data_IF_235770769264
#
_entry.id   IF_235770769264
#
_cell.length_a   1.000
_cell.length_b   1.000
_cell.length_c   1.000
_cell.angle_alpha   90.00
_cell.angle_beta   90.00
_cell.angle_gamma   90.00
#
_symmetry.space_group_name_H-M   'P 1'
#
loop_
_entity.id
_entity.type
_entity.pdbx_description
1 polymer ?
#
# COMPACT_ATOMS: atom_id res chain seq x y z
N UNK A 1 6.65 8.52 -0.03
CA UNK A 1 7.76 9.54 -1.32
C UNK A 1 7.24 10.13 -2.73
N UNK A 2 6.27 9.41 -3.28
CA UNK A 2 6.05 9.93 -4.37
C UNK A 2 4.38 11.02 -4.12
N UNK A 3 3.89 10.67 -2.95
CA UNK A 3 3.10 11.88 -2.51
C UNK A 3 3.43 13.11 -1.74
N UNK A 4 4.95 13.05 -0.93
CA UNK A 4 5.58 14.28 -0.73
C UNK A 4 6.26 14.83 -1.98
N UNK A 5 6.54 14.56 -3.08
CA UNK A 5 7.09 14.90 -4.51
C UNK A 5 6.03 15.62 -4.79
N UNK A 6 4.61 15.36 -4.78
CA UNK A 6 3.63 15.68 -5.26
C UNK A 6 3.17 17.07 -4.77
N UNK A 7 3.20 17.05 -3.10
CA UNK A 7 2.82 18.15 -2.34
C UNK A 7 3.87 19.69 -2.54
N UNK A 8 5.30 18.34 -2.81
CA UNK A 8 6.54 19.64 -2.82
C UNK A 8 5.75 20.70 -4.33
N UNK A 9 5.95 20.12 -5.02
CA UNK A 9 5.34 20.47 -6.32
C UNK A 9 4.11 20.95 -7.07
N UNK A 10 3.36 20.69 -5.73
CA UNK A 10 2.04 21.21 -5.75
C UNK A 10 0.46 20.56 -6.62
N UNK A 11 1.21 19.54 -7.07
CA UNK A 11 0.20 18.86 -7.33
C UNK A 11 -0.64 18.06 -7.01
N UNK A 12 -1.78 18.15 -6.59
CA UNK A 12 -2.68 17.20 -6.38
C UNK A 12 -3.34 15.23 -6.70
N UNK A 13 -2.45 14.81 -5.67
CA UNK A 13 -3.07 13.56 -5.88
C UNK A 13 -4.58 13.24 -6.17
N UNK A 14 -4.57 12.18 -7.68
CA UNK A 14 -6.22 11.50 -7.48
C UNK A 14 -5.74 10.64 -6.99
N UNK A 15 -4.63 9.79 -7.37
CA UNK A 15 -4.47 8.24 -6.92
C UNK A 15 -3.42 7.43 -6.93
N UNK A 16 -2.63 6.46 -6.89
CA UNK A 16 -1.79 5.71 -6.86
C UNK A 16 -1.15 5.37 -8.59
N UNK A 17 -0.52 5.91 -9.38
CA UNK A 17 -0.03 5.17 -10.60
C UNK A 17 0.05 3.74 -10.84
N UNK A 18 0.43 2.70 -9.74
CA UNK A 18 0.87 1.80 -9.85
C UNK A 18 0.44 0.70 -8.19
N UNK A 19 -1.15 0.72 -8.41
CA UNK A 19 -1.62 -0.29 -6.71
C UNK A 19 -0.81 -1.03 -6.83
N UNK A 20 -0.80 -2.13 -5.64
CA UNK A 20 -0.78 -3.46 -5.61
C UNK A 20 -1.69 -4.00 -5.09
N UNK A 21 -1.17 -5.35 -5.80
CA UNK A 21 -2.19 -6.52 -5.87
C UNK A 21 -1.20 -7.57 -4.55
N UNK A 22 -2.03 -8.41 -4.06
CA UNK A 22 -1.95 -9.17 -3.33
C UNK A 22 -1.44 -8.88 -1.72
N UNK A 23 -1.94 -7.94 -1.73
CA UNK A 23 -1.40 -7.46 0.35
C UNK A 23 -2.84 -8.00 0.95
N UNK A 24 -3.71 -8.47 0.35
CA UNK A 24 -5.03 -8.80 1.02
C UNK A 24 -5.26 -10.77 1.54
N UNK A 25 -5.75 -11.41 2.06
CA UNK A 25 -6.00 -12.47 1.90
C UNK A 25 -7.67 -12.62 2.90
N UNK A 26 -8.23 -13.53 2.56
CA UNK A 26 -9.50 -13.78 2.80
C UNK A 26 -9.43 -15.08 4.29
N UNK A 27 -9.31 -14.74 5.96
CA UNK A 27 -9.07 -15.84 6.43
C UNK A 27 -10.85 -16.44 6.82
N UNK A 28 -10.90 -17.45 6.68
CA UNK A 28 -11.99 -18.38 6.88
C UNK A 28 -11.88 -19.16 8.21
N UNK A 29 -12.68 -18.87 9.24
CA UNK A 29 -12.78 -20.11 10.32
C UNK A 29 -14.25 -20.92 10.97
N UNK A 30 -13.94 -21.69 11.24
CA UNK A 30 -15.09 -22.60 11.72
C UNK A 30 -15.49 -22.38 13.06
N UNK A 31 -16.51 -21.64 13.63
CA UNK A 31 -16.10 -21.19 14.96
C UNK A 31 -18.28 -21.93 15.39
N UNK A 32 -18.13 -22.80 16.76
CA UNK A 32 -18.91 -23.15 17.73
C UNK A 32 -20.20 -21.70 17.40
N UNK A 33 -21.06 -21.93 17.31
CA UNK A 33 -22.36 -20.64 17.39
C UNK A 33 -22.19 -19.55 18.84
N UNK A 34 -22.01 -20.36 19.84
CA UNK A 34 -21.83 -19.70 20.72
C UNK A 34 -20.53 -19.00 21.38
N UNK A 35 -19.60 -19.39 20.43
CA UNK A 35 -18.33 -18.04 20.01
C UNK A 35 -18.00 -17.52 19.37
N UNK A 36 -18.95 -17.50 18.26
CA UNK A 36 -18.77 -16.69 16.86
C UNK A 36 -18.83 -15.32 17.12
N UNK A 37 -19.10 -14.65 18.35
CA UNK A 37 -19.21 -13.48 18.82
C UNK A 37 -17.89 -12.87 19.20
N UNK A 38 -17.62 -13.47 20.37
CA UNK A 38 -16.23 -13.43 20.97
C UNK A 38 -15.40 -13.46 20.05
N UNK A 39 -15.16 -14.31 19.01
CA UNK A 39 -13.88 -14.39 17.90
C UNK A 39 -14.12 -13.20 17.13
N UNK A 40 -15.22 -13.04 16.86
CA UNK A 40 -15.04 -11.86 15.65
C UNK A 40 -14.46 -10.61 16.31
N UNK A 41 -15.40 -10.38 17.46
CA UNK A 41 -14.38 -9.09 18.21
C UNK A 41 -13.13 -9.01 18.13
N UNK A 42 -12.29 -10.43 18.67
CA UNK A 42 -11.20 -10.39 18.84
C UNK A 42 -10.44 -10.28 17.24
N UNK A 43 -10.72 -10.83 16.73
CA UNK A 43 -10.16 -10.64 15.03
C UNK A 43 -10.38 -9.45 14.84
N UNK A 44 -11.63 -8.63 14.74
CA UNK A 44 -11.53 -6.71 14.52
C UNK A 44 -10.83 -5.96 15.29
N UNK A 45 -10.26 -6.19 16.74
CA UNK A 45 -9.39 -5.54 17.55
C UNK A 45 -8.24 -5.87 16.83
N UNK A 46 -7.70 -6.81 16.32
CA UNK A 46 -6.48 -7.27 15.86
C UNK A 46 -6.17 -6.50 14.27
N UNK A 47 -7.44 -6.00 13.80
CA UNK A 47 -7.33 -5.62 12.45
C UNK A 47 -7.81 -6.31 11.19
N UNK A 48 -8.70 -7.37 11.30
CA UNK A 48 -9.07 -8.53 10.60
C UNK A 48 -10.89 -7.24 10.06
N UNK A 49 -10.84 -7.29 9.16
CA UNK A 49 -12.77 -6.71 8.84
C UNK A 49 -12.30 -5.32 8.22
N UNK A 50 -11.02 -4.58 7.78
CA UNK A 50 -11.35 -2.96 7.56
C UNK A 50 -10.80 -3.47 6.57
N UNK A 51 -11.84 -2.44 5.71
CA UNK A 51 -12.06 -2.33 3.91
C UNK A 51 -12.33 -0.98 3.73
N UNK A 52 -11.49 -0.18 3.26
CA UNK A 52 -11.30 1.43 2.89
C UNK A 52 -11.85 2.09 4.30
N UNK A 53 -12.99 2.48 4.20
CA UNK A 53 -13.41 3.66 5.65
C UNK A 53 -14.16 2.56 6.54
N UNK A 54 -14.64 1.32 6.24
CA UNK A 54 -15.18 0.79 7.07
C UNK A 54 -14.36 -0.76 8.07
N UNK A 55 -14.69 -0.65 9.21
CA UNK A 55 -13.90 -1.74 10.16
C UNK A 55 -15.42 -2.79 10.48
N UNK A 56 -15.14 -3.69 10.97
CA UNK A 56 -15.28 -4.67 11.71
C UNK A 56 -16.50 -5.40 10.54
N UNK A 57 -15.87 -5.66 9.52
CA UNK A 57 -16.52 -6.55 8.08
C UNK A 57 -16.22 -8.54 8.49
N UNK A 58 -17.18 -8.46 8.18
CA UNK A 58 -17.12 -10.17 8.15
C UNK A 58 -18.13 -10.78 7.17
N UNK A 59 -18.68 -11.66 6.95
CA UNK A 59 -19.79 -12.83 6.95
C UNK A 59 -19.80 -14.21 7.10
N UNK A 60 -20.81 -13.90 7.57
CA UNK A 60 -20.99 -15.48 8.08
C UNK A 60 -22.14 -16.61 7.73
N UNK A 61 -21.92 -17.43 7.58
CA UNK A 61 -22.46 -19.27 7.19
C UNK A 61 -22.82 -20.09 8.57
N UNK A 62 -23.94 -20.43 8.95
CA UNK A 62 -24.29 -21.37 9.36
C UNK A 62 -23.95 -22.77 8.55
N UNK A 63 -23.52 -23.73 9.40
CA UNK A 63 -23.42 -25.06 8.99
C UNK A 63 -23.07 -26.33 9.78
N UNK A 64 -22.48 -27.70 9.26
CA UNK A 64 -22.46 -28.56 10.29
C UNK A 64 -21.14 -28.74 10.26
N UNK A 65 -20.27 -28.89 11.52
CA UNK A 65 -19.28 -29.24 11.30
C UNK A 65 -19.00 -30.82 11.85
N UNK A 66 -18.13 -32.24 11.21
CA UNK A 66 -18.03 -33.83 11.88
C UNK A 66 -16.19 -33.52 12.16
N UNK A 67 -16.05 -34.34 13.19
CA UNK A 67 -14.83 -34.92 13.33
C UNK A 67 -15.16 -36.03 14.26
N UNK A 68 -14.04 -36.84 14.40
CA UNK A 68 -14.00 -37.89 15.08
C UNK A 68 -12.72 -37.72 16.33
N UNK A 69 -12.81 -37.62 17.63
CA UNK A 69 -11.49 -37.07 18.31
C UNK A 69 -10.57 -38.74 18.41
N UNK A 70 -9.23 -38.63 18.46
CA UNK A 70 -8.13 -39.49 17.87
C UNK A 70 -8.24 -39.76 19.28
N UNK A 71 -7.35 -41.13 19.84
CA UNK A 71 -6.73 -40.74 20.79
C UNK A 71 -5.86 -39.92 21.83
N UNK A 72 -5.83 -39.32 22.61
CA UNK A 72 -4.50 -38.18 22.96
C UNK A 72 -5.31 -36.86 22.61
N UNK A 73 -6.61 -36.53 22.63
CA UNK A 73 -7.15 -35.36 21.80
C UNK A 73 -7.82 -34.88 23.10
N UNK A 74 -7.94 -33.57 23.35
CA UNK A 74 -8.83 -32.85 24.47
C UNK A 74 -9.93 -32.05 23.94
N UNK A 75 -10.45 -32.77 23.17
CA UNK A 75 -11.90 -31.96 22.31
C UNK A 75 -13.15 -31.56 23.30
N UNK A 76 -13.23 -30.05 23.40
CA UNK A 76 -14.34 -29.22 24.13
C UNK A 76 -15.36 -30.32 23.56
N UNK A 77 -16.23 -30.71 22.58
CA UNK A 77 -17.17 -31.82 22.46
C UNK A 77 -16.47 -33.00 21.84
N UNK A 78 -17.68 -34.05 22.00
CA UNK A 78 -17.83 -35.38 21.43
C UNK A 78 -16.80 -36.18 22.55
N UNK A 79 -16.69 -37.92 21.70
CA UNK A 79 -16.46 -38.74 22.43
C UNK A 79 -15.08 -39.44 21.40
N UNK A 80 -13.84 -39.54 21.98
CA UNK A 80 -12.99 -40.39 21.54
C UNK A 80 -13.19 -41.59 20.84
N UNK A 81 -13.09 -41.65 19.99
CA UNK A 81 -13.20 -42.89 18.80
C UNK A 81 -14.23 -42.42 17.77
N UNK A 82 -15.13 -41.53 18.24
CA UNK A 82 -16.76 -41.59 17.49
C UNK A 82 -16.71 -40.15 16.99
N UNK A 83 -17.25 -40.67 15.77
CA UNK A 83 -18.28 -39.37 14.97
C UNK A 83 -18.86 -38.33 15.58
N UNK A 84 -18.82 -37.24 15.79
CA UNK A 84 -19.33 -36.19 16.45
C UNK A 84 -19.63 -35.18 15.29
N UNK A 85 -21.01 -34.32 15.29
CA UNK A 85 -21.52 -33.30 14.82
C UNK A 85 -22.19 -32.32 14.94
N UNK A 86 -21.46 -31.12 14.78
CA UNK A 86 -21.98 -30.19 15.63
C UNK A 86 -22.77 -28.95 15.22
N UNK A 87 -23.38 -28.25 15.32
CA UNK A 87 -23.49 -26.38 14.40
C UNK A 87 -22.77 -25.80 14.67
N UNK A 88 -22.11 -25.27 13.42
CA UNK A 88 -21.06 -24.33 13.54
C UNK A 88 -21.38 -23.02 12.33
N UNK A 89 -20.53 -21.65 12.36
CA UNK A 89 -20.43 -20.71 11.67
C UNK A 89 -19.33 -20.60 11.11
N UNK A 90 -19.09 -20.98 9.22
CA UNK A 90 -18.13 -20.15 9.14
C UNK A 90 -17.93 -18.58 9.18
N UNK A 91 -17.07 -18.17 9.39
CA UNK A 91 -16.82 -16.72 9.50
C UNK A 91 -15.93 -16.35 8.48
N UNK A 92 -16.02 -14.94 7.56
CA UNK A 92 -15.11 -14.55 6.15
C UNK A 92 -14.80 -13.57 6.76
N UNK A 93 -13.67 -13.03 6.98
CA UNK A 93 -12.81 -12.15 7.05
C UNK A 93 -11.88 -11.67 5.66
N UNK A 94 -12.24 -10.20 5.46
CA UNK A 94 -10.76 -9.57 4.62
C UNK A 94 -9.79 -9.48 5.74
N UNK A 95 -8.37 -9.63 5.43
CA UNK A 95 -7.34 -9.35 6.51
C UNK A 95 -5.98 -8.83 5.80
N UNK A 96 -5.54 -7.65 6.33
CA UNK A 96 -4.28 -7.23 5.34
C UNK A 96 -3.18 -7.74 5.69
N UNK A 97 -2.00 -7.83 5.13
CA UNK A 97 -1.00 -8.35 5.02
C UNK A 97 -0.04 -8.29 6.50
N UNK A 98 -0.22 -6.85 6.54
CA UNK A 98 0.56 -5.90 7.84
C UNK A 98 -0.06 -6.85 9.26
N UNK A 99 -1.27 -7.08 9.43
CA UNK A 99 -1.98 -7.13 10.59
C UNK A 99 -2.44 -9.32 10.20
N UNK A 100 -1.51 -9.79 9.61
CA UNK A 100 -2.26 -10.98 9.32
C UNK A 100 -1.45 -12.31 10.74
N UNK A 101 -0.25 -11.77 10.90
CA UNK A 101 0.53 -12.32 11.85
C UNK A 101 -0.55 -12.03 13.40
N UNK A 102 -0.92 -10.58 13.91
CA UNK A 102 -1.53 -10.54 14.59
C UNK A 102 -3.27 -10.65 14.73
N UNK A 103 -3.79 -11.01 13.61
CA UNK A 103 -4.89 -11.90 13.83
C UNK A 103 -4.53 -13.42 13.69
N UNK A 104 -3.88 -13.96 13.18
CA UNK A 104 -3.21 -15.09 13.59
C UNK A 104 -3.62 -15.51 15.47
N UNK A 105 -2.33 -14.80 16.19
CA UNK A 105 -2.59 -14.85 17.33
C UNK A 105 -4.21 -14.53 18.33
N UNK A 106 -4.51 -13.67 17.89
CA UNK A 106 -5.77 -13.73 18.23
C UNK A 106 -6.66 -14.57 18.38
N UNK A 107 -7.01 -15.13 16.49
CA UNK A 107 -7.79 -16.19 16.32
C UNK A 107 -7.15 -17.18 17.43
N UNK A 108 -5.92 -17.67 17.41
CA UNK A 108 -5.49 -19.14 18.38
C UNK A 108 -6.16 -18.95 20.50
N UNK A 109 -5.81 -17.32 20.16
CA UNK A 109 -6.70 -16.97 21.89
C UNK A 109 -7.83 -17.09 22.21
N UNK A 110 -8.62 -16.48 21.06
CA UNK A 110 -9.67 -16.47 21.51
C UNK A 110 -10.68 -17.04 20.98
N UNK A 111 -10.10 -18.34 20.00
CA UNK A 111 -10.95 -19.54 19.63
C UNK A 111 -11.48 -20.83 20.90
N UNK A 112 -12.05 -21.36 21.21
CA UNK A 112 -12.27 -22.66 22.09
C UNK A 112 -12.33 -23.76 22.05
N UNK A 113 -11.67 -24.19 20.73
CA UNK A 113 -11.13 -25.34 20.18
C UNK A 113 -9.51 -25.34 20.13
N UNK A 114 -9.17 -25.89 20.95
CA UNK A 114 -7.23 -26.71 20.75
C UNK A 114 -6.46 -26.47 19.66
N UNK A 115 -7.08 -27.04 18.43
CA UNK A 115 -6.77 -26.66 16.95
C UNK A 115 -7.98 -26.03 16.25
N UNK A 116 -7.79 -25.11 15.91
CA UNK A 116 -8.55 -24.35 15.16
C UNK A 116 -8.72 -24.32 13.48
N UNK A 117 -9.67 -25.03 13.03
CA UNK A 117 -9.82 -25.04 11.48
C UNK A 117 -10.40 -24.23 11.02
N UNK A 118 -8.77 -23.41 10.05
CA UNK A 118 -9.29 -22.38 9.30
C UNK A 118 -8.54 -22.35 8.12
N UNK A 119 -8.36 -21.47 7.28
CA UNK A 119 -7.80 -21.17 5.96
C UNK A 119 -7.20 -20.00 5.65
N UNK A 120 -6.12 -19.51 4.76
CA UNK A 120 -5.66 -18.30 4.81
C UNK A 120 -5.92 -18.68 3.00
N UNK A 121 -6.57 -17.85 2.52
CA UNK A 121 -6.66 -17.60 1.04
C UNK A 121 -6.18 -16.59 0.58
N UNK A 122 -5.05 -16.42 -0.52
CA UNK A 122 -4.39 -15.56 -0.98
C UNK A 122 -5.32 -14.24 -2.18
N UNK A 123 -5.55 -13.28 -1.40
CA UNK A 123 -6.76 -12.49 -2.82
C UNK A 123 -5.65 -11.62 -3.88
N UNK A 124 -6.52 -11.56 -5.33
CA UNK A 124 -5.18 -11.00 -6.10
C UNK A 124 -5.64 -9.56 -6.28
N UNK A 125 -7.08 -9.20 -5.15
CA UNK A 125 -7.41 -7.18 -5.38
C UNK A 125 -6.08 -6.44 -5.58
N UNK A 126 -6.29 -5.28 -6.31
CA UNK A 126 -5.37 -4.23 -5.84
C UNK A 126 -5.67 -3.42 -4.70
N UNK A 127 -4.93 -2.78 -4.09
CA UNK A 127 -4.80 -1.76 -3.38
C UNK A 127 -4.89 -0.58 -3.72
N UNK A 128 -5.92 0.60 -4.03
CA UNK A 128 -5.94 2.02 -4.12
C UNK A 128 -4.95 2.72 -3.33
N UNK A 129 -4.59 2.20 -2.36
CA UNK A 129 -4.37 2.99 -0.80
C UNK A 129 -2.86 2.55 -1.19
N UNK A 130 -2.27 1.34 -1.53
CA UNK A 130 -1.01 1.30 -1.31
C UNK A 130 0.03 1.09 -2.74
N UNK A 131 0.81 1.70 -3.46
CA UNK A 131 1.56 0.95 -4.45
C UNK A 131 2.81 2.28 -4.74
N UNK A 132 3.10 2.28 -5.94
CA UNK A 132 4.03 2.67 -6.63
C UNK A 132 3.45 4.32 -7.48
N UNK A 133 4.56 5.23 -7.07
CA UNK A 133 3.93 6.48 -7.84
C UNK A 133 2.82 7.33 -7.50
N UNK A 134 2.29 8.28 -8.01
CA UNK A 134 1.24 9.12 -8.43
C UNK A 134 1.22 9.71 -9.55
N UNK A 135 -0.34 9.88 -9.76
CA UNK A 135 -1.16 10.44 -10.52
C UNK A 135 -1.55 11.63 -9.98
N UNK A 136 -1.55 13.22 -10.66
CA UNK A 136 -2.38 13.88 -10.04
C UNK A 136 -2.57 15.11 -11.13
N UNK A 137 -3.10 16.51 -10.40
CA UNK A 137 -2.77 17.97 -11.35
C UNK A 137 -2.47 18.57 -10.65
N UNK A 138 -2.24 19.46 -11.27
CA UNK A 138 -1.95 21.16 -10.67
C UNK A 138 -3.33 21.71 -10.81
N UNK A 139 -3.72 22.89 -9.90
CA UNK A 139 -5.24 23.32 -9.71
C UNK A 139 -5.14 24.36 -11.34
N UNK A 140 -4.24 24.60 -11.56
CA UNK A 140 -4.17 25.25 -12.94
C UNK A 140 -3.52 24.77 -13.93
N UNK A 141 -3.11 24.73 -15.63
CA UNK A 141 -2.64 24.29 -16.66
C UNK A 141 -0.83 26.06 -16.71
N UNK A 142 -0.12 24.92 -16.46
CA UNK A 142 1.84 25.83 -16.54
C UNK A 142 2.03 26.00 -17.47
N UNK A 143 2.64 26.87 -18.17
CA UNK A 143 3.61 27.12 -19.47
C UNK A 143 4.83 26.25 -18.98
N UNK A 144 5.45 25.35 -19.97
CA UNK A 144 6.27 24.06 -19.77
C UNK A 144 7.24 25.30 -19.49
N UNK A 145 7.71 26.66 -19.79
CA UNK A 145 9.09 27.16 -18.63
C UNK A 145 8.79 27.23 -17.47
N UNK A 146 7.76 28.21 -17.48
CA UNK A 146 7.46 27.96 -15.99
C UNK A 146 7.47 26.66 -15.13
N UNK A 147 6.73 25.88 -15.87
CA UNK A 147 6.62 24.80 -15.40
C UNK A 147 8.43 23.87 -14.65
N UNK A 148 9.00 23.95 -15.48
CA UNK A 148 10.64 23.54 -15.16
C UNK A 148 11.23 24.20 -14.17
N UNK A 149 10.89 26.04 -14.49
CA UNK A 149 11.49 26.99 -13.30
C UNK A 149 10.92 26.30 -12.21
N UNK A 150 9.60 26.00 -11.88
CA UNK A 150 9.40 25.55 -10.65
C UNK A 150 9.60 24.19 -10.35
N UNK A 151 9.63 23.22 -11.04
CA UNK A 151 10.67 22.03 -10.59
C UNK A 151 11.95 22.40 -10.04
N UNK A 152 12.34 23.14 -10.34
CA UNK A 152 13.82 23.66 -10.10
C UNK A 152 13.86 24.16 -9.06
N UNK A 153 13.15 25.38 -8.69
CA UNK A 153 13.04 25.73 -7.29
C UNK A 153 12.70 24.59 -6.35
N UNK A 154 11.22 24.18 -6.44
CA UNK A 154 10.97 23.20 -5.35
C UNK A 154 11.66 22.05 -4.84
N UNK A 155 12.43 21.53 -5.86
CA UNK A 155 13.49 20.51 -5.34
C UNK A 155 14.71 20.70 -5.15
N UNK A 156 15.01 22.10 -5.08
CA UNK A 156 16.58 22.47 -5.30
C UNK A 156 17.71 22.13 -6.47
N UNK A 157 17.19 21.82 -7.39
CA UNK A 157 18.32 21.23 -8.37
C UNK A 157 18.23 22.18 -10.00
N UNK A 158 19.60 21.98 -9.76
CA UNK A 158 20.34 22.81 -10.47
C UNK A 158 20.04 22.67 -12.14
N UNK A 159 20.26 21.02 -12.46
CA UNK A 159 19.40 20.96 -13.82
C UNK A 159 18.93 19.89 -13.70
N UNK A 160 17.80 19.51 -14.99
CA UNK A 160 17.18 18.67 -15.23
C UNK A 160 17.47 18.26 -16.61
N UNK A 161 17.01 17.05 -16.76
CA UNK A 161 17.29 16.03 -18.16
C UNK A 161 15.55 15.84 -18.39
N UNK A 162 15.39 15.83 -19.72
CA UNK A 162 14.15 15.57 -20.18
C UNK A 162 13.61 15.19 -21.50
N UNK A 163 12.94 14.71 -22.20
CA UNK A 163 12.52 14.19 -23.39
C UNK A 163 11.68 14.98 -24.25
N UNK A 164 11.89 15.73 -25.79
CA UNK A 164 11.54 16.53 -25.99
C UNK A 164 9.93 16.80 -25.84
N UNK A 165 9.28 18.13 -25.87
CA UNK A 165 8.34 18.71 -25.50
C UNK A 165 6.83 18.21 -26.62
N UNK A 166 6.17 17.78 -25.52
CA UNK A 166 5.09 17.44 -26.42
C UNK A 166 3.66 18.37 -26.27
N UNK A 167 3.35 19.24 -25.09
CA UNK A 167 2.56 19.90 -25.15
C UNK A 167 2.95 21.48 -24.94
N UNK A 168 2.80 22.35 -25.10
CA UNK A 168 3.35 24.07 -24.10
C UNK A 168 2.89 24.24 -22.94
N UNK A 169 1.92 23.44 -22.69
CA UNK A 169 1.59 23.70 -21.12
C UNK A 169 1.18 22.06 -19.94
N UNK A 170 1.61 22.21 -18.81
CA UNK A 170 1.65 21.09 -18.28
C UNK A 170 0.26 21.07 -16.96
N UNK A 171 -0.29 19.70 -17.03
CA UNK A 171 -1.17 20.03 -16.00
C UNK A 171 -1.42 18.68 -15.26
N UNK A 172 -1.57 18.01 -15.86
CA UNK A 172 -1.68 16.40 -15.42
C UNK A 172 -0.13 15.94 -15.19
N UNK A 173 0.08 15.29 -14.04
CA UNK A 173 1.60 14.67 -13.86
C UNK A 173 1.58 13.48 -13.01
N UNK A 174 2.29 12.94 -13.59
CA UNK A 174 2.91 11.60 -13.23
C UNK A 174 4.16 11.64 -12.66
N UNK A 175 4.18 10.79 -11.37
CA UNK A 175 5.40 11.07 -10.37
C UNK A 175 5.88 9.80 -9.95
N UNK A 176 6.78 9.50 -10.20
CA UNK A 176 7.73 8.55 -8.86
C UNK A 176 8.82 8.88 -8.21
N UNK A 177 9.35 8.55 -7.25
CA UNK A 177 10.62 9.14 -6.45
C UNK A 177 11.52 8.01 -7.38
N UNK A 178 12.60 7.91 -6.87
CA UNK A 178 13.97 7.60 -7.36
C UNK A 178 14.00 6.86 -8.76
N UNK A 179 13.96 5.62 -9.11
CA UNK A 179 14.20 4.96 -10.12
C UNK A 179 12.74 4.08 -10.88
N UNK A 180 12.15 4.67 -11.05
CA UNK A 180 10.85 4.95 -11.64
C UNK A 180 10.35 4.37 -12.75
N UNK A 181 11.45 4.22 -13.94
CA UNK A 181 10.60 4.18 -15.21
C UNK A 181 10.28 3.44 -15.91
N UNK A 182 9.98 1.80 -14.93
CA UNK A 182 9.37 1.11 -15.22
C UNK A 182 7.75 1.19 -14.87
N UNK A 183 7.57 2.34 -14.77
CA UNK A 183 5.94 2.76 -15.10
C UNK A 183 5.98 3.69 -15.67
N UNK A 184 6.78 4.09 -16.65
CA UNK A 184 6.41 4.65 -17.85
C UNK A 184 4.78 4.28 -18.63
N UNK A 185 4.58 3.43 -18.76
CA UNK A 185 3.75 2.62 -19.80
C UNK A 185 2.14 2.74 -18.73
N UNK A 186 2.25 2.92 -17.70
CA UNK A 186 0.95 3.42 -16.69
C UNK A 186 0.66 4.75 -16.77
N UNK A 187 1.67 5.62 -16.75
CA UNK A 187 1.84 6.78 -16.83
C UNK A 187 1.58 7.80 -18.18
N UNK A 188 1.75 6.56 -19.20
CA UNK A 188 1.07 7.16 -20.55
C UNK A 188 -0.61 6.78 -20.49
N UNK A 189 -0.65 5.52 -20.27
CA UNK A 189 -2.20 5.18 -20.01
C UNK A 189 -2.93 5.69 -19.07
N UNK A 190 -2.08 6.57 -18.20
CA UNK A 190 -3.06 8.02 -17.39
C UNK A 190 -3.05 9.37 -17.69
N UNK A 191 -2.63 9.19 -18.84
CA UNK A 191 -2.55 10.55 -19.70
C UNK A 191 -1.77 11.80 -19.64
N UNK A 192 -0.69 11.29 -18.47
CA UNK A 192 0.13 12.56 -17.83
C UNK A 192 0.67 13.12 -19.13
N UNK A 193 0.43 14.46 -19.03
CA UNK A 193 1.40 15.49 -19.52
C UNK A 193 3.04 15.57 -19.78
N UNK A 194 3.33 14.86 -18.43
CA UNK A 194 4.77 14.86 -17.82
C UNK A 194 5.05 13.72 -16.60
N UNK A 195 5.69 12.76 -17.26
CA UNK A 195 6.58 11.72 -15.99
C UNK A 195 7.94 12.03 -15.51
N UNK A 196 7.53 12.43 -14.26
CA UNK A 196 8.57 12.63 -13.40
C UNK A 196 9.37 11.33 -12.69
N UNK A 197 10.40 11.08 -13.08
CA UNK A 197 11.20 10.31 -12.02
C UNK A 197 12.70 10.39 -12.14
N UNK A 198 13.89 9.13 -11.77
CA UNK A 198 14.95 9.55 -11.91
C UNK A 198 15.77 8.31 -12.20
N UNK A 199 17.08 8.12 -12.72
CA UNK A 199 17.88 7.24 -13.15
C UNK A 199 17.43 6.53 -14.91
N UNK A 200 16.90 7.86 -15.75
CA UNK A 200 16.48 7.66 -16.84
C UNK A 200 17.97 7.21 -18.09
N UNK A 201 17.86 5.94 -17.95
CA UNK A 201 18.68 5.53 -19.03
C UNK A 201 18.62 5.63 -20.50
N UNK A 202 19.34 6.59 -21.07
CA UNK A 202 19.17 6.96 -22.85
C UNK A 202 18.36 6.68 -23.65
N UNK A 203 18.22 5.28 -23.82
CA UNK A 203 17.59 4.35 -24.77
C UNK A 203 16.15 4.54 -23.91
N UNK A 204 15.66 4.18 -22.78
CA UNK A 204 14.68 4.73 -22.26
C UNK A 204 13.70 5.82 -22.36
N UNK A 205 14.15 7.16 -23.08
CA UNK A 205 13.91 8.52 -23.28
C UNK A 205 13.32 8.49 -24.55
N UNK A 206 13.11 7.24 -25.41
CA UNK A 206 12.41 7.02 -26.86
C UNK A 206 11.18 6.29 -26.54
N UNK A 207 10.95 5.54 -25.42
CA UNK A 207 9.96 4.54 -25.09
C UNK A 207 8.78 5.63 -24.86
N UNK A 208 8.76 6.76 -24.45
CA UNK A 208 7.50 7.56 -24.54
C UNK A 208 6.83 8.08 -26.06
N UNK A 209 7.61 7.69 -26.93
CA UNK A 209 7.32 7.96 -28.23
C UNK A 209 5.80 9.03 -28.61
N UNK A 210 6.23 10.51 -27.91
CA UNK A 210 5.53 11.39 -27.91
C UNK A 210 4.33 11.99 -26.80
N UNK A 211 4.03 10.49 -26.14
CA UNK A 211 2.46 10.30 -25.43
C UNK A 211 2.74 11.24 -24.66
N UNK A 212 4.51 11.70 -23.89
CA UNK A 212 4.33 12.42 -22.53
C UNK A 212 5.66 13.14 -22.70
N UNK A 213 6.18 13.98 -21.64
CA UNK A 213 6.99 14.27 -21.63
C UNK A 213 8.10 13.60 -20.24
N UNK A 214 9.15 12.60 -20.07
CA UNK A 214 10.03 12.25 -19.48
C UNK A 214 10.94 13.28 -18.94
N UNK A 215 10.88 13.26 -17.17
CA UNK A 215 11.66 14.40 -16.98
C UNK A 215 12.52 13.32 -15.78
N UNK A 216 13.65 13.63 -16.00
CA UNK A 216 14.76 13.15 -14.78
C UNK A 216 14.95 14.29 -13.57
N UNK A 217 14.84 14.11 -12.60
CA UNK A 217 14.54 15.09 -11.73
C UNK A 217 16.10 14.37 -10.66
N UNK A 218 16.85 13.79 -10.89
CA UNK A 218 17.73 13.14 -10.02
C UNK A 218 17.07 12.39 -8.68
N UNK A 219 17.80 11.33 -8.51
CA UNK A 219 17.10 10.16 -7.80
C UNK A 219 16.92 10.62 -5.87
N UNK A 220 18.23 11.38 -5.50
CA UNK A 220 18.21 11.84 -4.41
C UNK A 220 17.11 12.83 -4.40
N UNK A 221 17.30 13.62 -4.97
CA UNK A 221 16.46 14.59 -4.99
C UNK A 221 15.14 14.58 -5.33
N UNK A 222 15.05 13.59 -5.58
CA UNK A 222 13.02 13.35 -5.53
C UNK A 222 13.05 12.46 -4.55
N UNK A 223 13.66 12.17 -3.48
CA UNK A 223 13.71 11.41 -2.06
C UNK A 223 13.66 11.94 -0.99
N UNK A 224 14.53 13.65 -1.41
CA UNK A 224 15.32 14.16 0.26
C UNK A 224 13.75 14.29 1.17
N UNK A 225 12.52 14.61 0.59
CA UNK A 225 11.39 14.73 1.58
C UNK A 225 10.88 13.68 2.61
N UNK A 226 11.89 12.30 2.31
CA UNK A 226 11.63 11.27 2.84
C UNK A 226 11.62 10.94 4.30
N UNK A 227 12.82 12.03 4.57
CA UNK A 227 13.39 11.74 5.84
C UNK A 227 12.39 12.21 7.37
N UNK A 228 11.77 13.75 6.35
CA UNK A 228 10.76 14.13 7.18
C UNK A 228 9.36 13.43 7.51
N UNK A 229 9.05 12.76 5.90
CA UNK A 229 7.95 12.26 6.29
C UNK A 229 7.65 11.21 7.69
N UNK A 230 8.91 10.37 7.46
CA UNK A 230 9.37 9.29 8.48
C UNK A 230 9.71 10.09 9.79
N UNK A 231 10.26 11.00 10.29
CA UNK A 231 10.40 11.77 11.20
C UNK A 231 8.99 12.12 11.84
N UNK A 232 7.94 13.03 11.02
CA UNK A 232 6.92 13.22 11.45
C UNK A 232 5.77 11.66 12.08
N UNK A 233 6.09 10.41 11.01
CA UNK A 233 5.23 9.53 11.07
C UNK A 233 5.46 9.23 12.68
N UNK A 234 6.54 8.94 12.98
CA UNK A 234 7.79 8.61 14.20
C UNK A 234 7.22 8.97 15.29
N UNK A 235 7.38 10.91 15.21
CA UNK A 235 7.01 11.68 16.25
C UNK A 235 5.64 11.80 16.34
N UNK A 236 4.42 11.41 16.06
CA UNK A 236 3.11 11.38 15.79
C UNK A 236 2.62 10.18 16.78
N UNK A 237 3.40 8.75 16.60
CA UNK A 237 3.30 7.47 16.92
C UNK A 237 3.88 7.72 18.59
N UNK A 238 4.89 8.50 18.65
CA UNK A 238 5.72 8.38 20.23
C UNK A 238 6.18 9.45 20.31
N UNK A 239 5.51 10.06 21.02
CA UNK A 239 5.37 11.66 21.55
C UNK A 239 6.57 12.15 22.79
N UNK A 240 6.53 10.89 23.15
CA UNK A 240 7.54 11.00 24.03
C UNK A 240 9.16 11.06 24.08
N UNK A 241 9.41 10.34 22.55
CA UNK A 241 10.57 10.51 22.05
C UNK A 241 11.24 11.34 21.26
N UNK A 242 12.64 12.07 21.59
CA UNK A 242 13.20 12.73 20.52
C UNK A 242 13.67 12.40 19.41
N UNK A 243 13.20 12.73 18.22
CA UNK A 243 12.83 12.58 17.38
C UNK A 243 14.21 12.83 16.32
N UNK A 244 15.56 12.16 15.89
CA UNK A 244 16.39 13.47 14.98
C UNK A 244 16.27 12.54 13.77
N UNK A 245 16.86 13.58 13.17
CA UNK A 245 17.20 13.34 11.59
C UNK A 245 18.32 13.76 11.64
N UNK A 246 19.23 13.12 10.16
CA UNK A 246 20.69 13.12 9.91
C UNK A 246 20.58 14.30 9.07
N UNK A 247 21.54 15.24 9.00
CA UNK A 247 21.88 16.87 8.36
C UNK A 247 22.88 16.12 7.25
N UNK A 248 23.79 15.12 7.62
CA UNK A 248 24.53 14.74 6.14
C UNK A 248 23.90 14.42 5.26
N UNK A 249 23.93 14.94 4.26
CA UNK A 249 23.97 14.45 2.67
C UNK A 249 24.43 13.46 2.21
N UNK A 250 23.62 12.39 1.51
CA UNK A 250 24.58 10.85 1.06
C UNK A 250 23.82 11.40 -0.16
N UNK A 251 23.75 12.37 -0.92
CA UNK A 251 23.82 12.31 -2.30
C UNK A 251 25.04 11.76 -3.54
N UNK A 252 25.38 11.01 -3.76
CA UNK A 252 26.76 10.80 -4.48
C UNK A 252 26.92 11.78 -6.25
N UNK A 253 25.98 12.34 -6.28
CA UNK A 253 26.13 13.21 -7.41
C UNK A 253 25.84 14.59 -7.39
N UNK A 254 26.73 15.14 -8.46
CA UNK A 254 27.64 16.43 -7.89
C UNK A 254 27.15 17.25 -9.75
N UNK A 255 25.98 18.13 -9.72
CA UNK A 255 25.49 18.58 -11.25
C UNK A 255 26.08 20.08 -10.94
N UNK A 256 27.21 20.05 -11.70
CA UNK A 256 27.75 21.80 -12.03
C UNK A 256 26.99 22.11 -13.43
#
# INVERSE_FOLDING_TARGET
MSHALAGALGVQPERILAPRAALLYTLNVHTPVEAADQVSEALFAAGAGRIGAYDECHFSVPGTGTFRPLEGAQPSEGVVGERSAVPEVQQSFVVSKECRGAVQRALEEAHPYEVVAHSWISLENERSDVGYGVIGQMAQPMPWDHFVAHVKGALGVKALRHSPLVKATVQRIALCGGAGVDLLPRAIAAKADVYITADITYHRYFEAKNALVMMDVGHWESEQYTIELLADYIRRKFPNFAVLTTTSSTNPMITV
#
